data_IF_052779597383
#
_entry.id   IF_052779597383
#
_cell.length_a   1.000
_cell.length_b   1.000
_cell.length_c   1.000
_cell.angle_alpha   90.00
_cell.angle_beta   90.00
_cell.angle_gamma   90.00
#
_symmetry.space_group_name_H-M   'P 1'
#
loop_
_entity.id
_entity.type
_entity.pdbx_description
1 polymer ?
#
# COMPACT_ATOMS: atom_id res chain seq x y z
N UNK A 1 18.79 -13.99 7.68
CA UNK A 1 17.80 -14.51 6.20
C UNK A 1 16.65 -13.63 6.87
N UNK A 2 16.29 -12.82 5.81
CA UNK A 2 14.60 -12.41 5.46
C UNK A 2 14.51 -12.01 4.59
N UNK A 3 13.98 -12.54 3.68
CA UNK A 3 14.18 -12.05 2.11
C UNK A 3 13.12 -11.86 1.63
N UNK A 4 11.73 -11.56 2.13
CA UNK A 4 10.46 -11.20 2.30
C UNK A 4 9.85 -10.93 3.53
N UNK A 5 8.89 -9.73 3.25
CA UNK A 5 8.21 -9.15 4.71
C UNK A 5 6.55 -9.98 4.95
N UNK A 6 6.32 -10.51 6.06
CA UNK A 6 5.24 -11.13 6.21
C UNK A 6 4.03 -10.30 5.01
N UNK A 7 3.14 -11.19 5.04
CA UNK A 7 1.61 -10.17 4.24
C UNK A 7 1.24 -9.49 5.01
N UNK A 8 1.29 -8.46 5.06
CA UNK A 8 0.41 -7.57 6.13
C UNK A 8 -0.99 -6.63 5.49
N UNK A 9 -1.84 -6.51 6.22
CA UNK A 9 -3.23 -5.67 6.16
C UNK A 9 -2.23 -4.28 5.98
N UNK A 10 -2.88 -3.31 4.47
CA UNK A 10 -2.54 -1.79 4.69
C UNK A 10 -2.51 -1.19 5.66
N UNK A 11 -3.79 -1.37 6.26
CA UNK A 11 -4.57 -0.76 7.62
C UNK A 11 -3.32 -0.39 8.52
N UNK A 12 -2.28 -1.03 9.01
CA UNK A 12 -1.13 -0.92 9.86
C UNK A 12 -0.25 0.57 9.69
N UNK A 13 -0.49 1.00 8.31
CA UNK A 13 0.60 2.26 8.25
C UNK A 13 -0.30 3.71 8.59
N UNK A 14 -1.12 3.70 8.20
CA UNK A 14 -2.48 4.88 7.99
C UNK A 14 -2.34 5.75 9.72
N UNK A 15 -2.33 5.07 10.45
CA UNK A 15 -2.46 5.71 11.99
C UNK A 15 -1.23 6.89 11.90
N UNK A 16 0.32 7.15 11.94
CA UNK A 16 0.87 8.25 11.66
C UNK A 16 0.23 9.35 10.46
N UNK A 17 -0.46 8.62 9.60
CA UNK A 17 -0.61 9.49 8.59
C UNK A 17 -1.73 10.48 9.16
N UNK A 18 -2.97 9.33 9.84
CA UNK A 18 -3.94 10.03 10.16
C UNK A 18 -3.98 11.32 11.05
N UNK A 19 -3.00 11.08 12.36
CA UNK A 19 -2.25 11.92 12.70
C UNK A 19 -1.57 13.36 12.09
N UNK A 20 -0.82 12.74 11.64
CA UNK A 20 0.16 14.18 11.20
C UNK A 20 -1.01 14.67 10.46
N UNK A 21 -1.79 14.65 9.26
CA UNK A 21 -2.60 15.06 8.56
C UNK A 21 -3.63 16.11 9.65
N UNK A 22 -4.10 15.10 10.51
CA UNK A 22 -5.34 16.01 11.61
C UNK A 22 -4.68 17.02 11.98
N UNK A 23 -3.17 16.60 12.68
CA UNK A 23 -2.70 17.83 12.99
C UNK A 23 -1.99 19.03 12.26
N UNK A 24 -1.81 18.63 11.29
CA UNK A 24 -1.69 19.88 10.12
C UNK A 24 -2.77 20.91 10.16
N UNK A 25 -3.74 20.06 9.22
CA UNK A 25 -4.71 20.75 9.15
C UNK A 25 -5.46 21.27 10.50
N UNK A 26 -5.79 21.24 11.75
CA UNK A 26 -6.36 21.54 12.53
C UNK A 26 -5.28 23.06 12.78
N UNK A 27 -3.91 22.67 12.82
CA UNK A 27 -3.08 24.15 13.03
C UNK A 27 -3.42 25.07 12.07
N UNK A 28 -3.77 25.14 10.54
CA UNK A 28 -3.83 25.85 10.00
C UNK A 28 -5.22 26.35 10.12
N UNK A 29 -6.40 25.81 10.46
CA UNK A 29 -7.43 26.06 10.96
C UNK A 29 -7.24 27.22 12.22
N UNK A 30 -6.43 26.98 12.78
CA UNK A 30 -5.79 27.66 14.42
C UNK A 30 -5.48 28.91 13.84
N UNK A 31 -4.33 28.78 12.50
CA UNK A 31 -3.70 30.13 11.93
C UNK A 31 -5.05 31.38 11.44
N UNK A 32 -6.24 30.50 10.66
CA UNK A 32 -6.90 31.59 9.80
C UNK A 32 -7.91 31.95 10.88
N UNK A 33 -8.19 31.70 11.96
CA UNK A 33 -9.58 31.51 13.08
C UNK A 33 -8.27 33.34 13.82
N UNK A 34 -7.05 33.22 13.88
CA UNK A 34 -6.33 34.20 14.64
C UNK A 34 -6.05 35.56 13.18
N UNK A 35 -5.82 35.00 12.30
CA UNK A 35 -5.99 36.62 11.40
C UNK A 35 -7.38 37.14 11.00
N UNK A 36 -8.19 36.25 11.46
CA UNK A 36 -9.96 36.69 11.30
C UNK A 36 -9.78 37.42 12.64
N UNK A 37 -9.24 37.82 13.73
CA UNK A 37 -9.28 38.38 14.97
C UNK A 37 -9.93 37.48 16.33
N UNK A 38 -10.05 36.83 15.84
CA UNK A 38 -10.54 35.82 17.16
C UNK A 38 -10.03 35.28 18.19
N UNK A 39 -10.89 35.20 19.74
CA UNK A 39 -9.69 35.50 20.83
C UNK A 39 -9.20 33.91 20.59
N UNK A 40 -8.35 33.73 21.56
CA UNK A 40 -7.64 32.49 22.05
C UNK A 40 -8.85 31.33 22.82
N UNK A 41 -9.56 31.79 23.08
CA UNK A 41 -10.74 30.66 23.86
C UNK A 41 -11.36 30.18 22.74
N UNK A 42 -12.13 30.73 21.46
CA UNK A 42 -12.87 30.15 20.63
C UNK A 42 -11.70 29.25 19.30
N UNK A 43 -10.20 30.01 19.56
CA UNK A 43 -9.71 29.09 18.79
C UNK A 43 -8.96 28.04 19.10
N UNK A 44 -8.82 27.72 20.24
CA UNK A 44 -8.31 26.55 20.63
C UNK A 44 -9.56 25.51 21.42
N UNK A 45 -10.94 25.86 21.29
CA UNK A 45 -12.03 25.22 21.19
C UNK A 45 -12.59 24.57 20.30
N UNK A 46 -11.92 25.76 18.89
CA UNK A 46 -12.43 25.54 17.37
C UNK A 46 -10.90 24.24 16.83
N UNK A 47 -9.90 24.46 17.59
CA UNK A 47 -8.91 23.63 17.48
C UNK A 47 -9.61 22.03 17.39
N UNK A 48 -9.70 21.68 18.79
CA UNK A 48 -9.96 20.75 19.44
C UNK A 48 -11.80 19.77 19.03
N UNK A 49 -12.17 20.46 18.27
CA UNK A 49 -13.31 20.65 17.40
C UNK A 49 -13.01 19.61 16.19
N UNK A 50 -12.27 20.46 15.39
CA UNK A 50 -12.01 20.20 13.96
C UNK A 50 -10.64 19.26 14.06
N UNK A 51 -9.74 19.03 15.15
CA UNK A 51 -8.82 17.78 15.02
C UNK A 51 -9.68 16.45 15.53
N UNK A 52 -10.63 15.85 16.34
CA UNK A 52 -11.10 15.12 16.32
C UNK A 52 -12.17 14.55 15.91
N UNK A 53 -12.85 15.53 14.89
CA UNK A 53 -13.35 15.44 13.52
C UNK A 53 -12.76 14.96 12.58
N UNK A 54 -11.75 15.62 12.11
CA UNK A 54 -10.67 15.24 11.39
C UNK A 54 -10.38 13.48 11.84
N UNK A 55 -9.72 13.40 12.41
CA UNK A 55 -9.23 12.31 13.13
C UNK A 55 -10.12 10.93 12.80
N UNK A 56 -11.85 11.61 13.27
CA UNK A 56 -12.49 10.38 12.82
C UNK A 56 -12.56 10.22 11.24
N UNK A 57 -13.12 11.05 10.30
CA UNK A 57 -13.36 11.25 9.23
C UNK A 57 -12.45 10.46 8.41
N UNK A 58 -11.07 10.91 8.34
CA UNK A 58 -9.75 10.39 7.75
C UNK A 58 -9.68 9.22 8.07
N UNK A 59 -9.75 8.41 9.55
CA UNK A 59 -9.65 7.34 9.59
C UNK A 59 -10.39 6.17 9.15
N UNK A 60 -11.81 6.80 9.19
CA UNK A 60 -13.27 6.16 8.53
C UNK A 60 -13.03 5.95 7.25
N UNK A 61 -12.40 7.26 5.97
CA UNK A 61 -12.16 6.91 4.77
C UNK A 61 -11.07 6.12 4.34
N UNK A 62 -9.71 6.56 5.06
CA UNK A 62 -8.61 5.78 4.83
C UNK A 62 -9.00 4.13 5.39
N UNK A 63 -9.74 3.75 6.32
CA UNK A 63 -10.09 2.77 6.61
C UNK A 63 -10.86 1.85 5.49
N UNK A 64 -11.92 2.47 4.86
CA UNK A 64 -13.20 2.07 3.72
C UNK A 64 -11.76 1.60 2.40
N UNK A 65 -10.95 2.81 2.50
CA UNK A 65 -10.12 2.64 1.23
C UNK A 65 -8.96 1.87 0.95
N UNK A 66 -8.81 1.06 1.97
CA UNK A 66 -7.69 0.46 2.30
C UNK A 66 -7.83 -1.20 3.29
N UNK A 67 -9.28 -1.27 3.39
CA UNK A 67 -9.90 -2.28 4.36
C UNK A 67 -9.73 -3.68 3.38
N UNK A 68 -9.57 -3.62 2.30
CA UNK A 68 -9.39 -4.62 1.18
C UNK A 68 -8.20 -4.65 1.11
N UNK A 69 -6.99 -4.50 1.27
CA UNK A 69 -5.56 -4.81 0.62
C UNK A 69 -4.42 -5.47 1.87
N UNK A 70 -3.94 -6.23 0.69
CA UNK A 70 -2.79 -6.59 1.57
C UNK A 70 -1.39 -6.61 0.72
N UNK A 71 -0.56 -6.36 1.20
CA UNK A 71 0.71 -5.55 0.67
C UNK A 71 2.15 -6.96 1.26
N UNK A 72 3.27 -6.45 0.44
CA UNK A 72 4.42 -7.54 0.74
C UNK A 72 5.21 -7.02 -0.19
N UNK A 73 6.41 -6.78 0.91
CA UNK A 73 7.46 -6.78 -0.06
C UNK A 73 8.29 -7.53 0.06
N UNK A 74 9.01 -7.94 -1.34
CA UNK A 74 9.91 -8.82 -1.91
C UNK A 74 11.35 -8.07 -2.07
N UNK A 75 12.45 -8.77 -1.69
CA UNK A 75 13.80 -8.18 -1.59
C UNK A 75 14.24 -8.28 -3.36
N UNK A 76 13.75 -7.94 -3.98
CA UNK A 76 13.89 -8.48 -5.68
C UNK A 76 13.97 -7.27 -6.51
N UNK A 77 14.53 -7.46 -7.33
CA UNK A 77 14.64 -6.39 -8.78
C UNK A 77 13.41 -6.53 -9.29
N UNK A 78 12.69 -5.49 -9.76
CA UNK A 78 11.07 -5.50 -10.40
C UNK A 78 11.00 -5.64 -11.42
N UNK A 79 11.73 -5.76 -12.39
CA UNK A 79 11.89 -6.01 -13.31
C UNK A 79 12.36 -7.19 -14.02
N UNK A 80 12.34 -8.10 -13.19
CA UNK A 80 12.78 -9.48 -13.15
C UNK A 80 11.48 -9.86 -12.83
N UNK A 81 10.62 -9.42 -12.38
CA UNK A 81 9.51 -10.10 -12.09
C UNK A 81 8.87 -9.97 -12.32
N UNK A 82 8.48 -8.89 -12.90
CA UNK A 82 7.41 -8.60 -14.32
C UNK A 82 7.52 -9.21 -15.43
N UNK A 83 8.92 -10.07 -15.78
CA UNK A 83 8.76 -11.15 -16.89
C UNK A 83 8.16 -12.75 -16.31
N UNK A 84 8.63 -12.46 -14.97
CA UNK A 84 7.80 -14.06 -14.73
C UNK A 84 6.58 -13.85 -14.46
N UNK A 85 5.67 -13.16 -13.52
CA UNK A 85 4.60 -12.86 -13.70
C UNK A 85 4.07 -12.62 -14.79
N UNK A 86 4.34 -12.08 -15.96
CA UNK A 86 3.62 -12.18 -16.97
C UNK A 86 3.52 -13.58 -18.35
N UNK A 87 4.72 -14.75 -17.25
CA UNK A 87 4.77 -16.08 -18.01
C UNK A 87 3.87 -16.83 -17.11
N UNK A 88 3.83 -17.18 -15.63
CA UNK A 88 2.71 -17.42 -14.80
C UNK A 88 1.26 -16.93 -15.62
N UNK A 89 0.98 -15.91 -15.27
CA UNK A 89 -0.56 -15.56 -15.93
C UNK A 89 -0.95 -15.51 -16.96
N UNK A 90 -0.48 -16.12 -18.10
CA UNK A 90 -0.67 -16.20 -19.37
C UNK A 90 -2.31 -16.07 -19.88
N UNK A 91 -2.77 -14.88 -20.02
CA UNK A 91 -3.92 -15.05 -20.81
C UNK A 91 -5.20 -15.33 -21.81
N UNK A 92 -5.65 -15.25 -20.36
CA UNK A 92 -7.34 -15.51 -20.93
C UNK A 92 -8.35 -14.49 -20.01
N UNK A 93 -7.77 -14.35 -18.29
CA UNK A 93 -8.39 -13.89 -17.28
C UNK A 93 -8.06 -13.01 -16.80
N UNK A 94 -6.67 -12.03 -17.17
CA UNK A 94 -6.24 -10.97 -16.50
C UNK A 94 -6.25 -9.90 -17.60
N UNK A 95 -5.91 -8.84 -17.15
CA UNK A 95 -5.75 -7.16 -17.82
C UNK A 95 -4.58 -7.03 -17.10
N UNK A 96 -3.71 -6.69 -18.00
CA UNK A 96 -2.31 -5.82 -17.52
C UNK A 96 -2.28 -4.99 -18.34
N UNK A 97 -1.61 -3.61 -17.01
CA UNK A 97 -1.69 -2.30 -17.41
C UNK A 97 0.02 -1.55 -16.56
N UNK A 98 0.79 -0.75 -17.67
CA UNK A 98 1.40 -0.34 -16.83
C UNK A 98 1.03 1.00 -16.81
N UNK A 99 1.37 1.70 -15.50
CA UNK A 99 1.16 2.75 -15.25
C UNK A 99 3.03 3.93 -15.09
N UNK A 100 2.77 4.13 -16.30
CA UNK A 100 3.75 5.22 -16.29
C UNK A 100 4.13 5.98 -14.81
N UNK A 101 3.66 7.03 -15.08
CA UNK A 101 3.75 7.96 -13.68
C UNK A 101 4.00 7.39 -12.55
N UNK A 102 3.43 6.15 -12.03
CA UNK A 102 3.69 5.71 -11.00
C UNK A 102 5.27 4.62 -11.36
N UNK A 103 5.37 4.12 -12.39
CA UNK A 103 6.21 3.10 -12.60
C UNK A 103 5.78 1.86 -11.75
N UNK A 104 4.49 1.50 -12.06
CA UNK A 104 3.36 0.50 -11.46
C UNK A 104 3.10 -0.12 -12.38
N UNK A 105 3.13 -1.76 -12.36
CA UNK A 105 2.13 -2.51 -13.06
C UNK A 105 1.08 -3.03 -12.39
N UNK A 106 -0.30 -2.90 -12.91
CA UNK A 106 -1.69 -3.31 -12.45
C UNK A 106 -2.04 -4.23 -13.56
N UNK A 107 -2.33 -5.41 -12.55
CA UNK A 107 -3.10 -7.23 -12.93
C UNK A 107 -4.35 -6.65 -12.38
N UNK A 108 -5.13 -6.72 -13.38
CA UNK A 108 -6.49 -7.35 -12.60
C UNK A 108 -7.36 -8.97 -13.03
N UNK A 109 -8.09 -9.39 -12.28
CA UNK A 109 -8.40 -10.42 -12.43
C UNK A 109 -10.18 -10.69 -12.25
N UNK A 110 -10.79 -9.69 -13.33
CA UNK A 110 -12.41 -9.69 -13.34
C UNK A 110 -13.15 -10.43 -13.28
N UNK A 111 -12.91 -11.67 -13.33
CA UNK A 111 -13.46 -13.07 -12.86
C UNK A 111 -13.71 -12.83 -11.11
N UNK A 112 -12.89 -12.58 -11.22
CA UNK A 112 -12.64 -12.58 -8.85
C UNK A 112 -12.53 -11.42 -8.43
N UNK A 113 -13.07 -10.50 -9.30
CA UNK A 113 -12.39 -8.74 -8.38
C UNK A 113 -11.93 -8.43 -7.53
N UNK A 114 -10.54 -9.01 -7.84
CA UNK A 114 -9.74 -9.15 -7.11
C UNK A 114 -8.42 -7.76 -7.96
N UNK A 115 -7.57 -6.94 -7.58
CA UNK A 115 -6.33 -6.28 -8.59
C UNK A 115 -4.94 -6.08 -7.70
N UNK A 116 -3.80 -6.61 -8.24
CA UNK A 116 -2.51 -6.61 -8.04
C UNK A 116 -1.87 -5.70 -8.58
N UNK A 117 -0.96 -4.71 -7.76
CA UNK A 117 -0.41 -3.43 -8.25
C UNK A 117 1.13 -4.32 -7.72
N UNK A 118 2.45 -4.18 -8.67
CA UNK A 118 3.55 -4.51 -8.48
C UNK A 118 4.06 -2.98 -8.35
N UNK A 119 5.06 -2.77 -7.56
CA UNK A 119 5.81 -1.18 -8.02
C UNK A 119 7.68 -1.68 -7.33
N UNK A 120 7.91 -0.48 -7.92
CA UNK A 120 9.17 -0.51 -7.04
C UNK A 120 9.23 0.09 -5.56
N UNK A 121 10.44 -0.11 -4.66
CA UNK A 121 9.97 -0.11 -2.82
C UNK A 121 11.26 0.34 -2.35
N UNK A 122 11.78 1.46 -2.75
CA UNK A 122 13.01 1.54 -1.55
C UNK A 122 12.86 1.44 -0.72
N UNK A 123 13.64 0.91 0.26
CA UNK A 123 13.45 0.43 2.00
C UNK A 123 14.46 1.72 2.60
N UNK A 124 15.07 2.62 2.32
CA UNK A 124 15.44 3.79 2.72
C UNK A 124 15.94 4.65 1.12
N UNK A 125 16.19 5.85 1.96
CA UNK A 125 16.60 6.93 0.85
C UNK A 125 18.19 6.68 0.58
N UNK A 126 19.07 5.88 1.02
CA UNK A 126 20.34 5.35 1.09
C UNK A 126 20.22 4.51 -0.11
N UNK A 127 20.79 5.05 -1.06
CA UNK A 127 20.78 4.08 -2.33
C UNK A 127 21.49 2.67 -2.34
N UNK A 128 22.31 2.51 -1.14
CA UNK A 128 22.71 1.19 -1.08
C UNK A 128 22.40 0.16 -0.80
N UNK A 129 20.59 -0.01 -0.53
CA UNK A 129 20.12 -1.42 -0.24
C UNK A 129 19.87 -2.37 -1.47
N UNK A 130 19.90 -3.02 -1.46
CA UNK A 130 19.15 -3.69 -2.68
C UNK A 130 17.72 -3.49 -3.04
N UNK A 131 17.45 -3.95 -4.65
CA UNK A 131 16.28 -3.34 -4.79
C UNK A 131 15.59 -4.06 -4.32
N UNK A 132 14.33 -3.99 -4.03
CA UNK A 132 12.91 -4.01 -3.08
C UNK A 132 11.59 -3.95 -4.48
N UNK A 133 10.63 -4.42 -4.26
CA UNK A 133 9.82 -4.68 -5.13
C UNK A 133 8.27 -5.25 -3.97
N UNK A 134 7.29 -3.99 -4.13
CA UNK A 134 6.04 -4.19 -3.01
C UNK A 134 4.67 -4.67 -4.22
N UNK A 135 4.31 -5.94 -3.53
CA UNK A 135 3.06 -6.04 -4.21
C UNK A 135 1.77 -6.24 -3.11
N UNK A 136 1.13 -5.29 -3.96
CA UNK A 136 -0.04 -5.17 -3.12
C UNK A 136 -1.07 -6.16 -4.32
N UNK A 137 -2.02 -6.54 -3.42
CA UNK A 137 -3.59 -7.16 -3.45
C UNK A 137 -4.86 -6.67 -2.67
N UNK A 138 -5.57 -5.94 -3.71
CA UNK A 138 -6.55 -5.07 -3.55
C UNK A 138 -7.64 -5.60 -3.90
N UNK A 139 -9.10 -5.13 -2.82
CA UNK A 139 -10.34 -5.83 -3.11
C UNK A 139 -10.48 -7.04 -2.37
N UNK A 140 -9.86 -7.39 -1.61
CA UNK A 140 -9.72 -8.44 -1.02
C UNK A 140 -11.14 -8.44 -0.34
N UNK A 141 -12.16 -9.67 0.04
CA UNK A 141 -13.03 -9.64 -0.04
C UNK A 141 -13.61 -11.21 0.53
N UNK A 142 -14.72 -12.07 1.13
CA UNK A 142 -14.64 -12.85 1.40
C UNK A 142 -14.97 -14.08 0.00
N UNK A 143 -15.55 -13.45 -0.63
CA UNK A 143 -15.71 -13.86 -2.31
C UNK A 143 -14.27 -14.42 -2.99
N UNK A 144 -13.22 -13.54 -2.77
CA UNK A 144 -12.17 -14.04 -3.29
C UNK A 144 -10.64 -14.05 -2.42
N UNK A 145 -11.26 -14.40 -1.15
CA UNK A 145 -10.03 -14.79 -0.22
C UNK A 145 -9.41 -16.08 -0.52
N UNK A 146 -10.08 -16.94 -1.09
CA UNK A 146 -8.87 -18.61 -1.30
C UNK A 146 -8.21 -18.09 -2.41
N UNK A 147 -9.03 -17.19 -3.87
CA UNK A 147 -7.77 -16.86 -4.80
C UNK A 147 -7.05 -16.12 -4.61
N UNK A 148 -7.02 -15.15 -3.71
CA UNK A 148 -5.72 -14.21 -2.82
C UNK A 148 -5.25 -14.65 -2.29
N UNK A 149 -5.50 -15.76 -1.65
CA UNK A 149 -4.25 -16.69 -0.90
C UNK A 149 -3.80 -17.42 -1.67
N UNK A 150 -3.89 -18.53 -2.58
CA UNK A 150 -3.83 -19.22 -3.91
C UNK A 150 -2.73 -18.30 -4.61
N UNK A 151 -3.22 -16.86 -4.36
CA UNK A 151 -1.87 -16.06 -5.20
C UNK A 151 -0.76 -15.35 -4.55
N UNK A 152 -1.17 -15.12 -2.96
CA UNK A 152 -0.09 -15.30 -2.32
C UNK A 152 0.68 -16.22 -2.54
N UNK A 153 0.82 -17.45 -2.02
CA UNK A 153 1.03 -18.30 -2.05
C UNK A 153 1.87 -18.95 -2.91
N UNK A 154 1.49 -18.73 -4.63
CA UNK A 154 2.76 -18.21 -5.43
C UNK A 154 2.82 -17.70 -5.43
N UNK A 155 3.10 -16.75 -5.02
CA UNK A 155 4.38 -15.53 -5.08
C UNK A 155 5.28 -15.67 -4.00
N UNK A 156 4.84 -16.23 -2.77
CA UNK A 156 6.23 -16.80 -2.07
C UNK A 156 6.98 -18.03 -2.60
N UNK A 157 6.09 -19.04 -3.36
CA UNK A 157 6.84 -20.18 -3.96
C UNK A 157 7.74 -19.45 -4.84
N UNK A 158 7.40 -18.71 -5.96
CA UNK A 158 8.19 -17.87 -7.16
C UNK A 158 9.70 -17.19 -5.86
N UNK A 159 9.25 -16.72 -4.87
CA UNK A 159 10.76 -16.13 -4.17
C UNK A 159 11.36 -16.86 -3.59
N UNK A 160 10.76 -18.11 -3.36
CA UNK A 160 11.37 -19.08 -2.24
C UNK A 160 12.28 -19.84 -3.33
N UNK A 161 11.88 -20.08 -4.63
CA UNK A 161 12.13 -20.99 -5.69
C UNK A 161 13.68 -20.04 -6.19
N UNK A 162 13.73 -18.92 -6.25
CA UNK A 162 15.09 -17.96 -6.54
C UNK A 162 15.39 -17.87 -5.65
N UNK A 163 15.61 -18.54 -4.30
CA UNK A 163 16.47 -18.14 -3.04
C UNK A 163 17.28 -19.51 -3.54
N UNK A 164 16.84 -20.30 -3.97
CA UNK A 164 17.44 -21.88 -3.90
C UNK A 164 18.37 -21.41 -5.31
N UNK A 165 17.70 -21.07 -6.30
CA UNK A 165 18.51 -20.90 -7.81
C UNK A 165 19.57 -20.04 -7.27
N UNK A 166 19.46 -19.24 -6.57
CA UNK A 166 20.63 -17.70 -6.57
C UNK A 166 22.12 -18.62 -5.44
N UNK A 167 21.56 -19.86 -4.89
CA UNK A 167 22.34 -20.48 -3.43
C UNK A 167 23.11 -21.61 -4.46
N UNK A 168 22.74 -22.51 -5.64
CA UNK A 168 22.99 -22.92 -6.10
C UNK A 168 24.03 -22.49 -7.62
N UNK A 169 24.14 -21.23 -7.77
CA UNK A 169 24.75 -20.37 -8.65
C UNK A 169 25.99 -19.96 -7.97
#
# INVERSE_FOLDING_TARGET
MMVASRWQKQNIYFQPIVWAASAIISFLVVIVLFSLGWGVEVASASFLVAFVALRILLAFALKNRFTNSMVRVLKFDYEELEREFRIVFKNKFIRFHRKSEDDLYLYEFPGRNLSMTVQPYWVNSDMSQPPATKVTLRVLNAKNKEFAEMLADSIDEMADQRIKDKEAA
#
